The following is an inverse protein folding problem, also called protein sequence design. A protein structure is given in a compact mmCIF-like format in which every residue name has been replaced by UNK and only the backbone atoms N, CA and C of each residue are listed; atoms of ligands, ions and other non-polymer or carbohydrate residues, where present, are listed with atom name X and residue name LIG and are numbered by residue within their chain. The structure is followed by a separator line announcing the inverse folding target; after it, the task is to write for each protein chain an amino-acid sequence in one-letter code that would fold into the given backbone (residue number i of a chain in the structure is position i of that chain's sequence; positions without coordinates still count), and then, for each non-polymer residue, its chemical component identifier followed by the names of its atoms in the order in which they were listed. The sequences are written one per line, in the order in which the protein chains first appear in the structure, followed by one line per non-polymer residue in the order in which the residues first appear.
data_IF_657718851445
#
_entry.id   IF_657718851445
#
_cell.length_a   1.000
_cell.length_b   1.000
_cell.length_c   1.000
_cell.angle_alpha   90.00
_cell.angle_beta   90.00
_cell.angle_gamma   90.00
#
_symmetry.space_group_name_H-M   'P 1'
#
loop_
_entity.id
_entity.type
_entity.pdbx_description
1 polymer ?
#
# COMPACT_ATOMS: atom_id res chain seq x y z
N UNK A 1 -2.27 -2.33 15.46
CA UNK A 1 -1.62 -1.55 14.35
C UNK A 1 -1.54 -0.19 15.31
N UNK A 2 -0.49 0.06 14.96
CA UNK A 2 0.11 1.29 15.74
C UNK A 2 -0.78 2.66 15.27
N UNK A 3 -1.30 3.29 15.88
CA UNK A 3 -2.18 4.59 15.80
C UNK A 3 -1.42 5.78 15.02
N UNK A 4 0.25 6.13 15.47
CA UNK A 4 1.06 6.95 14.63
C UNK A 4 1.02 6.72 13.13
N UNK A 5 1.61 4.80 13.13
CA UNK A 5 1.92 4.56 11.48
C UNK A 5 0.71 4.83 10.78
N UNK A 6 -0.83 4.73 11.18
CA UNK A 6 -2.15 4.54 10.64
C UNK A 6 -1.68 5.85 10.53
N UNK A 7 -2.01 6.99 11.06
CA UNK A 7 -2.09 8.30 10.99
C UNK A 7 -1.26 8.75 9.45
N UNK A 8 0.36 9.16 9.51
CA UNK A 8 1.60 8.93 9.02
C UNK A 8 0.74 8.19 7.13
N UNK A 9 0.77 6.66 7.89
CA UNK A 9 -0.18 6.00 5.90
C UNK A 9 -1.12 6.74 5.19
N UNK A 10 -1.96 7.45 6.12
CA UNK A 10 -3.53 7.82 5.80
C UNK A 10 -3.10 9.50 5.04
N UNK A 11 -1.79 10.16 5.35
CA UNK A 11 -1.36 11.17 5.09
C UNK A 11 -1.09 11.52 3.85
N UNK A 12 -0.60 10.47 3.89
CA UNK A 12 0.96 9.88 2.39
C UNK A 12 0.18 9.46 1.55
N UNK A 13 -0.84 8.75 1.48
CA UNK A 13 -1.84 8.37 0.74
C UNK A 13 -3.13 8.95 0.10
N UNK A 14 -3.15 10.11 1.24
CA UNK A 14 -4.16 11.29 0.79
C UNK A 14 -3.23 11.86 -0.09
N UNK A 15 -1.79 12.84 0.29
CA UNK A 15 -1.39 13.35 -0.49
C UNK A 15 -0.53 12.96 -1.85
N UNK A 16 -0.51 11.38 -2.46
CA UNK A 16 -0.32 10.98 -3.16
C UNK A 16 -1.25 10.39 -4.22
N UNK A 17 -2.11 10.56 -3.29
CA UNK A 17 -3.83 10.48 -4.68
C UNK A 17 -3.93 11.80 -5.43
N UNK A 18 -4.07 12.92 -4.28
CA UNK A 18 -4.25 14.39 -4.64
C UNK A 18 -3.35 14.64 -5.77
N UNK A 19 -2.17 14.58 -5.48
CA UNK A 19 -1.30 14.39 -6.70
C UNK A 19 -0.91 13.70 -8.04
N UNK A 20 -1.45 12.48 -7.69
CA UNK A 20 -1.37 11.84 -8.99
C UNK A 20 -2.58 11.88 -9.78
N UNK A 21 -3.75 12.75 -9.61
CA UNK A 21 -4.77 12.93 -10.10
C UNK A 21 -4.72 14.26 -10.77
N UNK A 22 -3.95 15.45 -10.28
CA UNK A 22 -4.30 17.02 -10.59
C UNK A 22 -2.81 16.98 -11.64
N UNK A 23 -2.68 17.78 -11.93
CA UNK A 23 -1.78 18.62 -13.03
C UNK A 23 -0.76 18.71 -11.98
N UNK A 24 0.52 18.78 -12.14
CA UNK A 24 1.64 18.94 -11.58
C UNK A 24 1.96 20.90 -11.08
N UNK A 25 1.16 21.07 -12.40
CA UNK A 25 1.34 22.77 -12.04
C UNK A 25 0.42 23.64 -11.17
N UNK A 26 -0.69 23.10 -10.74
CA UNK A 26 -1.59 23.37 -10.29
C UNK A 26 -2.40 22.87 -9.06
N UNK A 27 -2.93 23.60 -8.37
CA UNK A 27 -3.68 23.00 -6.91
C UNK A 27 -2.64 22.24 -6.29
N UNK A 28 -1.34 22.20 -5.76
CA UNK A 28 -0.46 21.51 -4.84
C UNK A 28 -0.75 21.42 -3.55
N UNK A 29 -0.55 20.03 -3.45
CA UNK A 29 -1.64 19.58 -1.67
C UNK A 29 -1.51 20.43 -0.57
N UNK A 30 0.06 21.21 -0.36
CA UNK A 30 0.00 22.28 0.32
C UNK A 30 -0.65 23.88 0.23
N UNK A 31 -0.83 23.94 -0.90
CA UNK A 31 -1.80 25.03 -1.22
C UNK A 31 -3.20 24.82 -0.99
N UNK A 32 -3.86 23.70 -0.79
CA UNK A 32 -5.26 23.42 -0.81
C UNK A 32 -5.68 23.73 0.48
N UNK A 33 -6.84 24.24 0.88
CA UNK A 33 -7.94 23.96 2.13
C UNK A 33 -7.53 23.00 2.78
N UNK A 34 -7.51 23.09 4.53
CA UNK A 34 -7.38 22.06 5.80
C UNK A 34 -8.67 21.52 5.53
N UNK A 35 -10.01 21.46 4.91
CA UNK A 35 -10.88 20.77 4.38
C UNK A 35 -10.59 20.28 3.63
N UNK A 36 -10.10 20.19 2.08
CA UNK A 36 -9.69 19.57 1.38
C UNK A 36 -9.13 18.57 1.78
N UNK A 37 -7.94 18.69 2.66
CA UNK A 37 -6.94 18.01 2.71
C UNK A 37 -7.66 16.64 3.55
N UNK A 38 -8.56 17.60 4.88
CA UNK A 38 -9.49 16.48 5.71
C UNK A 38 -10.20 15.43 4.90
N UNK A 39 -11.19 15.88 4.09
CA UNK A 39 -12.34 15.27 2.88
C UNK A 39 -10.94 13.71 2.26
N UNK A 40 -9.74 14.42 1.59
CA UNK A 40 -9.05 13.52 1.35
C UNK A 40 -8.58 12.21 2.19
N UNK A 41 -8.46 12.86 3.73
CA UNK A 41 -7.48 11.90 4.35
C UNK A 41 -9.08 10.63 5.13
N UNK A 42 -9.97 11.38 4.98
CA UNK A 42 -11.31 10.65 5.35
C UNK A 42 -11.76 9.45 4.20
N UNK A 43 -10.91 9.92 2.66
CA UNK A 43 -11.51 9.39 1.64
C UNK A 43 -11.05 8.09 1.34
N UNK A 44 -9.52 8.21 1.72
CA UNK A 44 -8.29 7.38 1.78
C UNK A 44 -8.25 6.05 2.61
N UNK A 45 -9.06 6.82 4.36
CA UNK A 45 -8.81 5.89 5.56
C UNK A 45 -9.05 4.67 5.42
N UNK A 46 -10.76 4.24 4.76
CA UNK A 46 -10.69 2.80 4.67
C UNK A 46 -9.70 1.78 4.19
N UNK A 47 -9.27 2.20 2.75
CA UNK A 47 -8.54 1.24 2.37
C UNK A 47 -7.17 1.13 2.54
N UNK A 48 -6.49 2.39 3.53
CA UNK A 48 -4.78 2.27 3.93
C UNK A 48 -5.34 1.09 4.96
N UNK A 49 -6.20 1.34 5.88
CA UNK A 49 -6.43 0.66 7.29
C UNK A 49 -6.39 -0.63 6.60
N UNK A 50 -7.76 -0.79 5.59
CA UNK A 50 -7.45 -2.46 4.88
C UNK A 50 -5.87 -2.94 4.96
N UNK A 51 -5.30 -2.22 4.13
CA UNK A 51 -3.68 -2.49 3.65
C UNK A 51 -2.90 -2.73 4.40
N UNK A 52 -3.00 -2.27 5.57
CA UNK A 52 -2.12 -2.01 6.48
C UNK A 52 -2.31 -3.64 7.50
N UNK A 53 -3.50 -3.70 7.55
CA UNK A 53 -4.11 -4.62 8.00
C UNK A 53 -3.50 -6.10 7.43
N UNK A 54 -4.17 -6.41 6.39
CA UNK A 54 -3.71 -7.47 5.13
C UNK A 54 -1.85 -7.15 5.31
N UNK A 55 -1.17 -6.58 5.17
CA UNK A 55 0.24 -6.55 5.14
C UNK A 55 0.88 -6.82 6.64
N UNK A 56 0.23 -6.45 8.04
CA UNK A 56 0.81 -7.20 8.98
C UNK A 56 0.34 -8.38 9.22
N UNK A 57 -0.46 -8.91 8.58
CA UNK A 57 -1.06 -10.33 8.60
C UNK A 57 0.28 -11.06 7.62
N UNK A 58 0.23 -10.51 6.39
CA UNK A 58 1.64 -11.04 5.39
C UNK A 58 2.38 -11.47 6.13
N UNK A 59 3.41 -10.49 7.29
CA UNK A 59 4.76 -10.05 7.50
C UNK A 59 4.66 -11.06 8.58
N UNK A 60 3.50 -11.27 9.23
CA UNK A 60 3.78 -12.30 10.48
C UNK A 60 3.12 -13.75 10.50
N UNK A 61 2.81 -13.97 8.89
CA UNK A 61 2.52 -15.37 8.62
C UNK A 61 4.25 -15.55 8.67
N UNK A 62 4.60 -17.35 9.05
CA UNK A 62 5.67 -17.52 8.86
C UNK A 62 5.85 -18.26 7.99
N UNK A 63 6.78 -18.38 6.87
CA UNK A 63 6.91 -18.58 6.42
C UNK A 63 7.32 -19.77 5.84
N UNK A 64 6.67 -20.65 5.39
CA UNK A 64 6.18 -22.31 5.24
C UNK A 64 7.42 -22.48 4.18
N UNK A 65 8.73 -22.25 4.07
CA UNK A 65 9.84 -22.43 3.05
C UNK A 65 10.22 -23.91 2.67
N UNK A 66 8.55 -24.71 2.79
CA UNK A 66 8.90 -26.16 2.36
C UNK A 66 8.52 -25.94 0.86
N UNK A 67 7.80 -25.07 0.36
CA UNK A 67 7.17 -25.40 -1.39
C UNK A 67 8.26 -24.60 -2.26
N UNK A 68 9.67 -24.54 -1.98
CA UNK A 68 10.30 -24.15 -2.83
C UNK A 68 10.93 -25.93 -3.87
N UNK A 69 10.69 -26.73 -2.65
CA UNK A 69 11.61 -28.69 -3.42
C UNK A 69 11.16 -29.25 -4.27
N UNK A 70 9.88 -28.87 -5.26
CA UNK A 70 9.92 -29.69 -6.56
C UNK A 70 9.79 -28.63 -7.32
N UNK A 71 11.01 -28.57 -8.54
CA UNK A 71 11.34 -28.81 -9.64
C UNK A 71 11.02 -29.80 -10.49
N UNK A 72 10.21 -30.27 -11.38
CA UNK A 72 10.40 -31.74 -12.04
C UNK A 72 11.39 -31.25 -12.99
N UNK A 73 12.46 -32.36 -12.55
CA UNK A 73 13.79 -32.32 -13.50
C UNK A 73 12.88 -33.06 -14.83
N UNK A 74 12.76 -32.15 -15.88
CA UNK A 74 13.08 -32.83 -17.19
C UNK A 74 13.92 -33.85 -17.52
N UNK A 75 13.66 -34.48 -17.77
CA UNK A 75 14.15 -36.00 -18.24
C UNK A 75 15.04 -35.62 -19.62
N UNK A 76 15.97 -35.23 -19.73
CA UNK A 76 16.34 -34.90 -21.30
C UNK A 76 16.27 -36.37 -22.09
N UNK A 77 15.28 -36.94 -22.88
CA UNK A 77 15.25 -37.29 -23.91
C UNK A 77 16.34 -36.79 -24.55
N UNK A 78 17.30 -37.71 -25.04
CA UNK A 78 18.48 -37.93 -25.82
C UNK A 78 17.72 -38.83 -27.14
N UNK A 79 17.63 -38.56 -28.11
CA UNK A 79 17.66 -39.20 -29.17
C UNK A 79 18.80 -39.59 -29.87
#
# INVERSE_FOLDING_TARGET
MDQLRALEAIEAAAKALHESVRDPKQFRWDAMTEQWRVEMRAYVRPCVLAALKTSDEFVTRPANRRVLGTRPRLEMVSR
#
